data_IF_860832936784
#
_entry.id   IF_860832936784
#
_cell.length_a   1.000
_cell.length_b   1.000
_cell.length_c   1.000
_cell.angle_alpha   90.00
_cell.angle_beta   90.00
_cell.angle_gamma   90.00
#
_symmetry.space_group_name_H-M   'P 1'
#
loop_
_entity.id
_entity.type
_entity.pdbx_description
1 polymer ?
#
# COMPACT_ATOMS: atom_id res chain seq x y z
N UNK A 1 -9.08 -12.07 -7.87
CA UNK A 1 -8.67 -12.04 -7.13
C UNK A 1 -7.39 -12.82 -7.52
N UNK A 2 -5.85 -11.92 -6.50
CA UNK A 2 -4.94 -12.60 -7.41
C UNK A 2 -4.12 -12.81 -5.92
N UNK A 3 -3.07 -14.15 -5.47
CA UNK A 3 -2.36 -14.51 -4.39
C UNK A 3 -0.86 -15.10 -4.66
N UNK A 4 -0.40 -14.51 -4.24
CA UNK A 4 1.24 -14.84 -4.21
C UNK A 4 1.98 -15.07 -2.60
N UNK A 5 2.71 -16.00 -2.55
CA UNK A 5 3.76 -15.50 -1.19
C UNK A 5 4.90 -15.04 -1.82
N UNK A 6 5.27 -13.89 -0.19
CA UNK A 6 6.37 -13.13 -0.52
C UNK A 6 7.47 -13.57 0.79
N UNK A 7 8.45 -13.51 0.41
CA UNK A 7 9.82 -13.86 1.11
C UNK A 7 10.06 -13.16 2.06
N UNK A 8 9.61 -12.58 3.03
CA UNK A 8 10.06 -11.23 3.78
C UNK A 8 12.18 -11.39 4.54
N UNK A 9 12.46 -10.69 4.24
CA UNK A 9 13.88 -10.82 4.62
C UNK A 9 14.11 -11.61 6.22
N UNK A 10 12.93 -11.34 7.24
CA UNK A 10 13.26 -12.31 8.54
C UNK A 10 11.92 -12.96 9.27
N UNK A 11 11.46 -12.52 8.73
CA UNK A 11 9.71 -13.01 9.44
C UNK A 11 9.30 -13.73 9.52
N UNK A 12 9.90 -14.81 7.90
CA UNK A 12 9.23 -15.67 7.20
C UNK A 12 8.22 -15.71 6.45
N UNK A 13 7.59 -16.62 5.80
CA UNK A 13 7.21 -16.04 4.69
C UNK A 13 5.51 -15.30 4.64
N UNK A 14 4.79 -14.86 3.70
CA UNK A 14 3.57 -14.21 4.13
C UNK A 14 2.81 -14.05 2.42
N UNK A 15 1.60 -14.36 3.13
CA UNK A 15 0.85 -14.61 1.64
C UNK A 15 -0.13 -12.80 1.54
N UNK A 16 0.24 -12.64 0.39
CA UNK A 16 -0.66 -11.12 -0.12
C UNK A 16 -1.66 -11.62 -0.95
N UNK A 17 -2.93 -11.08 -0.65
CA UNK A 17 -4.17 -11.11 -1.79
C UNK A 17 -4.74 -9.66 -2.02
N UNK A 18 -4.34 -9.70 -3.14
CA UNK A 18 -5.50 -8.72 -4.00
C UNK A 18 -6.50 -8.81 -4.37
N UNK A 19 -7.79 -8.56 -4.04
CA UNK A 19 -9.19 -8.21 -3.99
C UNK A 19 -9.70 -7.65 -5.08
N UNK A 20 -10.90 -7.64 -5.52
CA UNK A 20 -11.88 -7.12 -6.10
C UNK A 20 -12.34 -5.72 -5.80
N UNK A 21 -12.02 -5.14 -4.44
CA UNK A 21 -12.43 -4.15 -3.90
C UNK A 21 -11.41 -3.09 -3.79
N UNK A 22 -9.89 -3.37 -4.35
CA UNK A 22 -8.75 -2.56 -4.41
C UNK A 22 -8.51 -2.43 -3.19
N UNK A 23 -8.39 -3.42 -3.06
CA UNK A 23 -7.36 -3.61 -1.45
C UNK A 23 -6.38 -5.14 -1.42
N UNK A 24 -5.02 -4.69 -0.54
CA UNK A 24 -4.27 -6.14 -0.78
C UNK A 24 -4.33 -6.33 0.74
N UNK A 25 -4.58 -7.27 1.17
CA UNK A 25 -4.99 -7.86 2.10
C UNK A 25 -3.06 -8.88 2.25
N UNK A 26 -2.55 -8.99 3.32
CA UNK A 26 -1.19 -9.62 3.98
C UNK A 26 -1.57 -10.32 5.04
N UNK A 27 -1.15 -11.45 5.25
CA UNK A 27 -1.40 -12.89 5.86
C UNK A 27 -0.06 -13.75 6.08
N UNK A 28 -0.09 -14.09 7.75
CA UNK A 28 0.74 -15.17 7.83
C UNK A 28 0.61 -16.24 7.11
N UNK A 29 1.60 -17.00 6.96
CA UNK A 29 1.15 -18.43 6.28
C UNK A 29 1.29 -19.39 7.40
N UNK A 30 0.75 -19.37 8.06
CA UNK A 30 0.45 -20.03 10.02
C UNK A 30 -0.43 -20.61 9.48
N UNK A 31 -0.69 -21.48 10.29
CA UNK A 31 -2.37 -22.49 10.56
C UNK A 31 -2.86 -21.90 12.21
N UNK A 32 -3.90 -21.01 12.34
CA UNK A 32 -4.49 -20.40 11.55
C UNK A 32 -3.51 -19.56 10.68
N UNK A 33 -4.09 -18.81 9.56
CA UNK A 33 -3.34 -17.42 8.80
C UNK A 33 -3.86 -16.41 9.62
N UNK A 34 -2.89 -15.48 10.08
CA UNK A 34 -3.90 -14.34 10.97
C UNK A 34 -3.63 -12.91 10.15
N UNK A 35 -4.21 -12.35 9.62
CA UNK A 35 -4.32 -10.93 9.38
C UNK A 35 -3.26 -10.07 9.77
N UNK A 36 -2.81 -9.43 9.34
CA UNK A 36 -1.20 -8.86 9.69
C UNK A 36 -1.40 -7.28 9.01
N UNK A 37 -1.94 -6.64 8.25
CA UNK A 37 -2.24 -5.56 7.43
C UNK A 37 -2.85 -5.59 6.15
N UNK A 38 -3.32 -4.60 5.91
CA UNK A 38 -3.75 -4.30 4.20
C UNK A 38 -3.20 -2.55 3.81
N UNK A 39 -3.34 -2.85 2.48
CA UNK A 39 -3.18 -1.28 1.77
C UNK A 39 -4.76 -1.48 1.12
N UNK A 40 -5.50 0.02 1.22
CA UNK A 40 -6.84 -0.04 0.69
C UNK A 40 -6.27 1.09 -0.75
N UNK A 41 -6.99 1.38 -2.25
CA UNK A 41 -6.74 1.52 -3.09
C UNK A 41 -7.77 2.49 -3.74
N UNK A 42 -7.56 3.81 -4.28
CA UNK A 42 -8.62 3.87 -5.05
C UNK A 42 -8.25 3.62 -6.38
N UNK A 43 -9.18 3.65 -7.36
CA UNK A 43 -8.90 3.48 -8.88
C UNK A 43 -8.95 5.23 -9.37
N UNK A 44 -8.75 5.74 -9.58
CA UNK A 44 -8.42 7.10 -10.38
C UNK A 44 -8.64 6.84 -11.75
N UNK A 45 -9.68 7.14 -12.80
CA UNK A 45 -9.71 7.08 -14.13
C UNK A 45 -8.97 8.26 -14.47
N UNK A 46 -8.68 8.16 -15.69
CA UNK A 46 -7.50 9.23 -16.45
C UNK A 46 -8.55 10.37 -16.88
N UNK A 47 -8.57 11.52 -16.62
CA UNK A 47 -9.73 12.73 -17.51
C UNK A 47 -9.76 12.76 -18.72
N UNK A 48 -8.79 12.28 -19.46
CA UNK A 48 -8.24 12.46 -21.07
C UNK A 48 -7.21 11.75 -21.42
N UNK A 49 -6.58 12.32 -22.59
CA UNK A 49 -5.77 11.33 -23.46
C UNK A 49 -4.34 11.74 -22.70
N UNK A 50 -4.19 12.92 -21.62
CA UNK A 50 -3.09 12.76 -21.33
C UNK A 50 -2.75 12.49 -19.48
N UNK A 51 -3.77 11.95 -18.65
CA UNK A 51 -3.97 11.36 -17.48
C UNK A 51 -3.59 9.76 -17.73
N UNK A 52 -3.34 9.36 -17.49
CA UNK A 52 -3.42 7.77 -16.90
C UNK A 52 -3.97 7.47 -16.11
N UNK A 53 -4.71 6.29 -16.31
CA UNK A 53 -5.37 5.54 -14.45
C UNK A 53 -4.37 5.07 -13.90
N UNK A 54 -4.90 5.19 -12.71
CA UNK A 54 -3.65 5.07 -11.52
C UNK A 54 -4.70 4.60 -10.39
N UNK A 55 -3.66 4.48 -8.99
CA UNK A 55 -3.85 3.83 -7.89
C UNK A 55 -3.79 4.93 -7.03
N UNK A 56 -4.45 5.67 -6.28
CA UNK A 56 -4.00 5.98 -5.29
C UNK A 56 -4.42 5.36 -3.98
N UNK A 57 -3.18 5.57 -2.53
CA UNK A 57 -3.31 4.60 -2.19
C UNK A 57 -4.06 5.64 -0.59
N UNK A 58 -5.18 5.25 -0.55
CA UNK A 58 -5.88 6.08 1.00
C UNK A 58 -5.37 5.33 2.10
N UNK A 59 -5.84 4.27 2.19
CA UNK A 59 -5.40 3.51 3.69
C UNK A 59 -4.39 2.45 3.59
N UNK A 60 -3.46 2.49 4.88
CA UNK A 60 -2.46 1.37 4.91
C UNK A 60 -2.47 0.91 6.27
N UNK A 61 -1.87 0.27 6.60
CA UNK A 61 -1.65 -0.80 7.90
C UNK A 61 -0.73 -1.83 7.83
N UNK A 62 0.34 -2.05 8.69
CA UNK A 62 1.15 -3.88 9.21
C UNK A 62 1.59 -3.69 10.27
N UNK A 63 0.26 -3.83 11.16
CA UNK A 63 0.49 -3.88 12.66
C UNK A 63 1.25 -5.39 13.21
N UNK A 64 0.95 -6.39 12.02
CA UNK A 64 1.35 -7.63 12.86
C UNK A 64 0.53 -8.51 13.31
N UNK A 65 1.08 -9.66 14.14
CA UNK A 65 0.14 -10.29 14.81
C UNK A 65 0.21 -9.05 16.20
N UNK A 66 -1.31 -9.20 16.73
CA UNK A 66 -1.32 -8.46 18.46
C UNK A 66 -0.82 -7.28 18.10
N UNK A 67 -0.60 -6.30 16.76
CA UNK A 67 -0.21 -4.96 17.08
C UNK A 67 0.98 -4.52 17.30
N UNK A 68 2.39 -5.81 17.09
CA UNK A 68 3.56 -5.25 17.47
C UNK A 68 4.48 -5.16 16.57
N UNK A 69 4.04 -4.66 15.24
CA UNK A 69 4.71 -4.14 14.31
C UNK A 69 5.74 -4.49 13.67
N UNK A 70 5.50 -6.29 14.21
CA UNK A 70 6.81 -7.20 13.87
C UNK A 70 7.31 -7.21 12.48
N UNK A 71 6.08 -6.93 11.35
CA UNK A 71 6.45 -7.12 9.88
C UNK A 71 6.70 -5.49 9.53
N UNK A 72 6.73 -4.91 10.20
CA UNK A 72 7.32 -3.33 9.22
C UNK A 72 8.70 -3.13 8.83
N UNK A 73 9.11 -2.63 8.03
CA UNK A 73 10.42 -2.67 7.40
C UNK A 73 10.94 -4.06 6.41
N UNK A 74 10.19 -5.31 6.29
CA UNK A 74 9.97 -6.77 5.78
C UNK A 74 10.41 -6.64 4.28
N UNK A 75 9.73 -5.00 3.20
CA UNK A 75 9.79 -4.88 2.61
C UNK A 75 8.58 -5.41 2.07
N UNK A 76 7.18 -5.77 2.42
CA UNK A 76 6.23 -6.19 2.41
C UNK A 76 5.52 -4.89 1.44
N UNK A 77 4.62 -4.08 2.14
CA UNK A 77 4.30 -2.74 1.26
C UNK A 77 5.07 -2.34 -0.30
N UNK A 78 6.21 -2.59 -0.06
CA UNK A 78 7.38 -2.48 -1.78
C UNK A 78 6.77 -3.64 -2.77
N UNK A 79 6.78 -4.71 -1.89
CA UNK A 79 5.85 -6.39 -2.83
C UNK A 79 4.89 -5.62 -3.69
N UNK A 80 3.69 -4.89 -3.12
CA UNK A 80 2.69 -4.59 -2.95
C UNK A 80 2.95 -3.71 -4.20
N UNK A 81 3.26 -2.27 -4.19
CA UNK A 81 3.20 -1.31 -4.94
C UNK A 81 3.97 -1.94 -6.38
N UNK A 82 4.97 -2.94 -6.23
CA UNK A 82 5.66 -3.40 -7.44
C UNK A 82 4.94 -4.02 -8.01
N UNK A 83 4.06 -4.97 -7.78
CA UNK A 83 3.35 -5.58 -8.00
C UNK A 83 1.66 -5.45 -8.92
N UNK A 84 1.59 -3.59 -8.76
CA UNK A 84 0.61 -2.83 -9.44
C UNK A 84 0.67 -3.02 -10.57
N UNK A 85 -0.40 -3.30 -11.17
CA UNK A 85 -0.25 -2.89 -12.98
C UNK A 85 -0.26 -1.53 -13.36
N UNK A 86 -0.67 -0.67 -12.86
CA UNK A 86 -0.78 1.03 -12.82
C UNK A 86 -0.52 1.74 -12.06
N UNK A 87 0.50 2.63 -12.14
CA UNK A 87 0.68 3.69 -11.19
C UNK A 87 0.08 3.89 -10.09
N UNK A 88 1.30 3.80 -9.09
CA UNK A 88 0.62 4.13 -7.43
C UNK A 88 0.74 5.57 -6.97
N UNK A 89 -0.22 6.21 -6.23
CA UNK A 89 0.46 8.01 -6.44
C UNK A 89 -0.14 7.70 -4.74
N UNK A 90 0.75 8.78 -3.89
CA UNK A 90 -0.07 8.85 -2.53
C UNK A 90 -0.49 10.40 -2.36
N UNK A 91 -1.60 10.98 -1.65
CA UNK A 91 -1.30 12.38 -1.61
C UNK A 91 0.18 12.64 -0.98
N UNK A 92 0.28 13.82 -1.75
CA UNK A 92 0.90 14.63 -0.44
C UNK A 92 0.57 15.11 0.81
N UNK A 93 1.88 14.94 1.59
CA UNK A 93 1.49 15.75 3.30
C UNK A 93 1.82 16.90 3.01
N UNK A 94 0.55 17.44 2.49
CA UNK A 94 0.27 18.84 2.97
C UNK A 94 0.08 19.46 4.73
N UNK A 95 0.04 18.55 5.34
CA UNK A 95 0.01 18.89 7.07
C UNK A 95 -1.76 18.83 6.98
N UNK A 96 -2.50 19.15 6.41
CA UNK A 96 -4.22 19.25 7.29
C UNK A 96 -4.51 17.63 6.37
N UNK A 97 -4.93 17.19 7.78
CA UNK A 97 -6.50 16.13 7.37
C UNK A 97 -7.15 15.73 6.75
N UNK A 98 -6.91 15.40 5.74
CA UNK A 98 -7.97 15.10 4.65
C UNK A 98 -9.26 14.23 5.40
N UNK A 99 -10.47 14.32 5.13
CA UNK A 99 -11.37 13.14 5.29
C UNK A 99 -11.79 12.24 4.71
N UNK A 100 -10.78 12.21 3.66
CA UNK A 100 -11.02 11.33 2.32
C UNK A 100 -10.98 10.09 2.59
N UNK A 101 -10.11 9.95 3.66
CA UNK A 101 -9.67 8.49 3.59
C UNK A 101 -7.99 8.15 3.29
N UNK A 102 -7.67 9.40 2.69
CA UNK A 102 -6.23 9.24 2.35
C UNK A 102 -4.89 9.65 3.08
N UNK A 103 -5.41 10.02 4.34
CA UNK A 103 -4.28 10.09 5.19
C UNK A 103 -3.63 8.82 5.89
N UNK A 104 -2.18 9.08 5.33
CA UNK A 104 -0.95 8.61 5.22
C UNK A 104 -0.82 8.48 7.26
N UNK A 105 -1.29 7.38 7.78
CA UNK A 105 -0.94 7.48 9.74
C UNK A 105 0.42 6.85 10.29
N UNK A 106 0.86 7.37 11.35
CA UNK A 106 2.08 6.16 11.62
C UNK A 106 3.50 6.20 10.96
N UNK A 107 3.97 5.09 10.14
CA UNK A 107 5.17 5.14 9.38
C UNK A 107 4.98 5.42 8.00
N UNK A 108 3.51 5.78 7.65
CA UNK A 108 2.55 5.71 6.16
C UNK A 108 3.33 6.80 5.54
N UNK A 109 3.65 7.80 5.71
CA UNK A 109 4.42 9.06 5.22
C UNK A 109 5.61 8.73 4.83
N UNK A 110 6.36 8.46 5.70
CA UNK A 110 7.79 7.53 5.47
C UNK A 110 8.21 6.67 4.47
N UNK A 111 6.97 5.96 4.76
CA UNK A 111 6.80 4.82 3.66
C UNK A 111 6.66 5.63 1.74
N UNK A 112 5.74 6.27 1.71
CA UNK A 112 4.99 6.74 0.69
C UNK A 112 6.32 7.93 -0.08
N UNK A 113 7.22 8.67 0.83
CA UNK A 113 8.27 9.84 0.21
C UNK A 113 9.51 7.88 0.31
N UNK A 114 9.86 7.45 0.14
CA UNK A 114 10.73 6.57 0.50
C UNK A 114 10.18 5.76 -1.08
N UNK A 115 8.97 4.88 -1.38
CA UNK A 115 8.53 5.02 -2.60
C UNK A 115 8.62 5.71 -3.86
N UNK A 116 8.26 6.29 -3.33
CA UNK A 116 8.56 7.85 -4.43
C UNK A 116 10.04 8.32 -5.01
N UNK A 117 10.71 8.43 -3.98
CA UNK A 117 12.10 8.50 -3.89
C UNK A 117 12.93 7.65 -4.75
N UNK A 118 11.96 6.30 -4.24
CA UNK A 118 12.66 4.64 -5.32
C UNK A 118 12.22 4.88 -6.45
N UNK A 119 11.07 5.51 -7.32
CA UNK A 119 10.64 5.44 -8.39
C UNK A 119 9.31 4.15 -8.90
N UNK A 120 8.88 4.16 -7.61
CA UNK A 120 7.81 3.13 -7.46
C UNK A 120 6.66 3.51 -7.39
N UNK A 121 6.31 5.02 -7.32
CA UNK A 121 5.47 5.60 -7.06
C UNK A 121 5.67 7.03 -7.27
N UNK A 122 4.49 7.86 -7.25
CA UNK A 122 4.23 9.27 -7.17
C UNK A 122 3.37 10.09 -6.14
N UNK A 123 3.34 11.27 -6.32
CA UNK A 123 2.47 12.15 -5.19
C UNK A 123 1.73 12.52 -6.30
N UNK A 124 0.02 12.19 -5.67
CA UNK A 124 -0.62 13.48 -7.01
C UNK A 124 -0.85 14.57 -6.37
N UNK A 125 -0.74 14.87 -7.98
CA UNK A 125 -0.94 16.45 -8.09
C UNK A 125 -2.16 17.21 -7.11
N UNK A 126 -2.15 17.91 -6.41
CA UNK A 126 -3.60 18.20 -5.63
C UNK A 126 -3.51 19.43 -6.79
N UNK A 127 -4.96 19.10 -7.87
CA UNK A 127 -5.25 20.62 -8.11
C UNK A 127 -4.88 21.92 -7.71
N UNK A 128 -4.24 23.06 -8.23
CA UNK A 128 -3.50 24.32 -7.72
C UNK A 128 -4.47 24.99 -8.05
#
# INVERSE_FOLDING_TARGET
MTKWIFKTKSKGDVEIEWTYDDEAFVRTTGSPPELIGSMTFMHIEGAGHQDDDHFLVTNMYLDGPNGTGAYLKQGIGREIIRCMSLPVTFHADDGNRQDDGGHLTGDGPAFATKMVKEGLAFWEEGEA
#
